data_IF_396240613054
#
_entry.id   IF_396240613054
#
_cell.length_a   1.000
_cell.length_b   1.000
_cell.length_c   1.000
_cell.angle_alpha   90.00
_cell.angle_beta   90.00
_cell.angle_gamma   90.00
#
_symmetry.space_group_name_H-M   'P 1'
#
loop_
_entity.id
_entity.type
_entity.pdbx_description
1 polymer ?
#
# COMPACT_ATOMS: atom_id res chain seq x y z
N UNK A 1 8.60 -8.54 4.30
CA UNK A 1 9.11 -6.96 2.94
C UNK A 1 10.82 -7.03 3.93
N UNK A 2 11.60 -7.18 3.47
CA UNK A 2 12.81 -7.52 3.69
C UNK A 2 14.57 -7.23 3.22
N UNK A 3 13.78 -6.26 2.45
CA UNK A 3 14.74 -5.87 1.27
C UNK A 3 15.64 -4.71 1.88
N UNK A 4 15.71 -4.02 3.12
CA UNK A 4 16.29 -3.21 3.57
C UNK A 4 16.60 -1.36 3.00
N UNK A 5 15.66 -1.73 1.68
CA UNK A 5 15.82 -0.51 0.87
C UNK A 5 14.40 -0.05 0.37
N UNK A 6 14.08 1.15 0.42
CA UNK A 6 13.18 1.57 -0.63
C UNK A 6 12.56 1.33 -1.37
N UNK A 7 11.01 0.85 -1.66
CA UNK A 7 10.73 1.13 -2.75
C UNK A 7 10.08 2.09 -3.53
N UNK A 8 10.38 1.96 -4.87
CA UNK A 8 9.49 3.14 -5.82
C UNK A 8 8.35 2.32 -6.75
N UNK A 9 7.80 3.62 -6.70
CA UNK A 9 6.60 2.92 -7.42
C UNK A 9 5.52 4.13 -7.66
N UNK A 10 4.77 4.12 -8.99
CA UNK A 10 4.01 5.04 -9.32
C UNK A 10 3.00 5.12 -8.34
N UNK A 11 1.99 5.89 -7.78
CA UNK A 11 0.72 5.99 -7.71
C UNK A 11 -0.37 5.45 -8.26
N UNK A 12 -0.28 6.06 -9.47
CA UNK A 12 -1.30 5.28 -10.04
C UNK A 12 -1.21 3.71 -10.41
N UNK A 13 -0.18 2.72 -10.12
CA UNK A 13 0.47 1.75 -10.34
C UNK A 13 0.11 0.80 -9.40
N UNK A 14 -0.96 1.10 -8.49
CA UNK A 14 -0.68 0.49 -6.86
C UNK A 14 -2.44 0.40 -6.66
N UNK A 15 -2.58 -0.52 -5.72
CA UNK A 15 -4.59 -0.76 -5.68
C UNK A 15 -4.85 0.46 -4.80
N UNK A 16 -6.18 0.65 -5.23
CA UNK A 16 -6.22 2.20 -5.03
C UNK A 16 -6.49 2.60 -3.67
N UNK A 17 -6.90 1.37 -2.52
CA UNK A 17 -6.81 1.73 -1.13
C UNK A 17 -5.03 2.60 -0.71
N UNK A 18 -3.90 1.95 -1.63
CA UNK A 18 -3.32 2.73 -1.66
C UNK A 18 -2.70 3.92 -1.82
N UNK A 19 -2.88 4.04 -3.22
CA UNK A 19 -2.95 5.22 -3.54
C UNK A 19 -3.77 6.82 -2.74
N UNK A 20 -5.06 6.11 -2.14
CA UNK A 20 -5.73 6.95 -2.05
C UNK A 20 -5.30 7.57 -0.56
N UNK A 21 -4.66 6.43 0.24
CA UNK A 21 -3.43 6.42 1.86
C UNK A 21 -2.74 7.63 1.69
N UNK A 22 -1.73 7.65 0.48
CA UNK A 22 -0.75 8.15 0.67
C UNK A 22 -0.53 9.60 -0.62
N UNK A 23 -1.61 9.72 -1.48
CA UNK A 23 -1.91 10.87 -2.11
C UNK A 23 -1.86 11.92 -1.00
N UNK A 24 -1.68 12.86 -1.21
CA UNK A 24 -1.26 14.30 -0.07
C UNK A 24 -0.54 14.02 1.15
N UNK A 25 0.00 13.01 1.60
CA UNK A 25 0.80 12.63 2.59
C UNK A 25 1.66 13.57 2.03
N UNK A 26 2.31 13.85 3.08
CA UNK A 26 4.24 14.87 3.75
C UNK A 26 5.04 13.95 3.25
N UNK A 27 6.02 14.16 2.42
CA UNK A 27 7.60 13.67 2.49
C UNK A 27 8.19 13.58 3.72
N UNK A 28 8.63 12.58 4.64
CA UNK A 28 9.24 12.07 5.73
C UNK A 28 8.40 11.85 7.38
N UNK A 29 6.79 11.57 6.23
CA UNK A 29 5.79 11.06 7.00
C UNK A 29 6.00 10.14 7.32
N UNK A 30 5.73 9.23 8.31
CA UNK A 30 5.48 7.86 8.77
C UNK A 30 3.31 7.08 9.16
N UNK A 31 2.79 6.58 8.30
CA UNK A 31 1.22 6.45 8.29
C UNK A 31 1.20 4.70 8.29
N UNK A 32 0.42 4.80 9.08
CA UNK A 32 -0.49 3.35 9.00
C UNK A 32 -1.58 3.43 8.04
N UNK A 33 -1.64 2.13 7.06
CA UNK A 33 -2.84 2.41 6.04
C UNK A 33 -3.34 0.99 6.50
N UNK A 34 -4.54 1.13 6.43
CA UNK A 34 -5.92 0.02 6.97
C UNK A 34 -6.58 -0.08 5.37
N UNK A 35 -6.45 -1.14 4.78
CA UNK A 35 -7.17 -1.13 3.18
C UNK A 35 -8.18 -2.36 2.77
N UNK A 36 -9.31 -2.06 3.73
CA UNK A 36 -10.72 -3.08 3.54
C UNK A 36 -10.17 -4.01 1.63
N UNK A 37 -11.01 -5.27 1.35
CA UNK A 37 -10.64 -5.59 0.69
C UNK A 37 -10.95 -5.27 -1.15
N UNK A 38 -12.37 -4.67 -0.88
CA UNK A 38 -12.75 -3.94 -1.65
C UNK A 38 -11.36 -2.58 -2.70
N UNK A 39 -10.94 -1.99 -1.55
CA UNK A 39 -9.78 -0.82 -2.30
C UNK A 39 -8.56 -2.04 -2.53
N UNK A 40 -8.41 -2.77 -2.26
CA UNK A 40 -7.13 -4.08 -2.87
C UNK A 40 -7.56 -4.45 -3.38
N UNK A 41 -7.50 -6.14 -3.28
CA UNK A 41 -7.49 -7.47 -4.11
C UNK A 41 -9.09 -8.03 -3.75
N UNK A 42 -9.57 -7.28 -3.46
CA UNK A 42 -11.32 -8.03 -3.49
C UNK A 42 -10.96 -9.15 -3.10
N UNK A 43 -12.82 -10.14 -3.63
CA UNK A 43 -12.71 -11.56 -3.24
C UNK A 43 -11.80 -12.55 -3.85
N UNK A 44 -10.62 -12.11 -4.76
CA UNK A 44 -9.99 -12.66 -5.91
C UNK A 44 -8.62 -12.86 -4.68
N UNK A 45 -8.39 -11.88 -3.65
CA UNK A 45 -6.69 -11.94 -3.58
C UNK A 45 -5.84 -12.02 -4.03
N UNK A 46 -4.37 -12.27 -4.09
CA UNK A 46 -3.10 -11.94 -4.70
C UNK A 46 -1.79 -13.10 -4.98
N UNK A 47 -2.13 -13.65 -5.38
CA UNK A 47 -0.79 -14.77 -5.17
C UNK A 47 -1.26 -16.09 -4.59
N UNK A 48 0.09 -16.07 -3.41
CA UNK A 48 -0.26 -17.55 -2.31
C UNK A 48 -0.30 -16.69 -0.86
N UNK A 49 -0.27 -15.64 -0.79
CA UNK A 49 -0.22 -14.88 0.04
C UNK A 49 -1.63 -14.34 0.73
N UNK A 50 -2.24 -13.42 -0.18
CA UNK A 50 -3.30 -12.11 -0.23
C UNK A 50 -4.69 -13.23 -0.28
N UNK A 51 -5.06 -13.53 0.81
CA UNK A 51 -6.66 -14.61 0.28
C UNK A 51 -7.66 -13.43 -0.04
N UNK A 52 -8.69 -13.83 -0.59
CA UNK A 52 -10.25 -13.32 -1.06
C UNK A 52 -10.77 -12.66 0.21
N UNK A 53 -11.06 -11.72 0.63
CA UNK A 53 -11.64 -10.92 1.74
C UNK A 53 -10.33 -10.24 2.94
N UNK A 54 -9.28 -10.59 2.20
CA UNK A 54 -8.44 -9.94 3.70
C UNK A 54 -7.97 -8.29 3.12
N UNK A 55 -7.99 -8.08 4.49
CA UNK A 55 -7.84 -6.67 5.04
C UNK A 55 -6.42 -6.67 4.77
N UNK A 56 -5.66 -5.53 4.00
CA UNK A 56 -4.48 -5.00 4.62
C UNK A 56 -3.99 -3.93 5.41
N UNK A 57 -3.08 -4.29 6.22
CA UNK A 57 -2.53 -3.03 7.47
C UNK A 57 -0.96 -3.00 6.52
N UNK A 58 -0.56 -1.81 6.19
CA UNK A 58 0.77 -1.75 5.94
C UNK A 58 1.13 -0.24 7.16
N UNK A 59 2.66 -0.50 7.40
CA UNK A 59 3.30 1.00 7.81
C UNK A 59 4.01 1.48 7.01
N UNK A 60 3.77 3.00 6.67
CA UNK A 60 4.69 3.32 5.34
C UNK A 60 5.64 4.45 5.98
N UNK A 61 6.73 4.10 5.96
CA UNK A 61 7.33 5.61 5.84
C UNK A 61 7.85 6.37 4.28
N UNK A 62 7.63 7.59 4.14
CA UNK A 62 7.22 8.03 2.37
C UNK A 62 8.84 9.52 2.91
N UNK A 63 9.72 8.52 2.15
CA UNK A 63 10.75 9.03 2.24
C UNK A 63 11.00 10.24 1.02
N UNK A 64 10.83 10.06 -0.06
CA UNK A 64 10.82 11.03 -0.78
C UNK A 64 9.61 10.87 -2.60
N UNK A 65 9.78 11.44 -2.97
CA UNK A 65 8.88 11.61 -4.89
C UNK A 65 9.92 11.85 -5.42
N UNK A 66 9.23 11.47 -6.86
CA UNK A 66 10.49 11.45 -8.44
C UNK A 66 9.53 11.54 -9.13
#
# INVERSE_FOLDING_TARGET
FDRGEPATFSTQGVIQGFHDALVGQKVGSRVVVIIPSELGYGDTGSGDQIKGGDTLVFVVDILGVQ
#
